data_IF_742726202870
#
_entry.id   IF_742726202870
#
_cell.length_a   1.000
_cell.length_b   1.000
_cell.length_c   1.000
_cell.angle_alpha   90.00
_cell.angle_beta   90.00
_cell.angle_gamma   90.00
#
_symmetry.space_group_name_H-M   'P 1'
#
loop_
_entity.id
_entity.type
_entity.pdbx_description
1 polymer ?
#
# COMPACT_ATOMS: atom_id res chain seq x y z
N UNK A 1 26.30 24.52 -3.10
CA UNK A 1 25.11 24.00 -3.31
C UNK A 1 25.17 22.79 -4.84
N UNK A 2 25.12 24.29 -5.51
CA UNK A 2 24.41 24.35 -7.21
C UNK A 2 25.44 22.69 -8.17
N UNK A 3 26.54 23.18 -7.66
CA UNK A 3 27.71 22.46 -8.49
C UNK A 3 27.36 20.73 -7.37
N UNK A 4 26.57 20.30 -6.86
CA UNK A 4 26.32 19.27 -6.60
C UNK A 4 25.30 18.98 -7.13
N UNK A 5 24.17 19.66 -7.78
CA UNK A 5 23.16 19.03 -8.48
C UNK A 5 23.64 18.35 -9.31
N UNK A 6 22.72 17.52 -10.52
CA UNK A 6 22.70 16.77 -11.36
C UNK A 6 21.17 16.68 -12.02
N UNK A 7 20.66 16.66 -13.20
CA UNK A 7 19.61 16.76 -13.76
C UNK A 7 19.08 15.34 -13.69
N UNK A 8 20.01 14.72 -13.88
CA UNK A 8 19.75 13.36 -14.10
C UNK A 8 20.21 12.44 -13.12
N UNK A 9 19.27 11.14 -12.49
CA UNK A 9 19.25 10.36 -11.30
C UNK A 9 20.76 8.90 -11.81
N UNK A 10 20.64 9.07 -13.40
CA UNK A 10 22.04 8.42 -13.77
C UNK A 10 23.68 9.31 -13.71
N UNK A 11 23.46 10.10 -13.48
CA UNK A 11 25.01 11.09 -13.40
C UNK A 11 24.68 11.40 -11.93
N UNK A 12 24.28 11.38 -10.96
CA UNK A 12 23.93 11.51 -9.11
C UNK A 12 24.37 10.38 -8.41
N UNK A 13 25.59 10.49 -7.73
CA UNK A 13 25.58 9.70 -6.64
C UNK A 13 24.93 8.87 -5.44
N UNK A 14 23.80 10.08 -5.44
CA UNK A 14 23.02 10.12 -4.72
C UNK A 14 21.49 10.57 -4.61
N UNK A 15 20.36 10.18 -4.31
CA UNK A 15 18.99 10.78 -4.48
C UNK A 15 18.89 11.78 -3.62
N UNK A 16 17.99 13.07 -3.59
CA UNK A 16 17.21 13.57 -2.59
C UNK A 16 15.75 13.77 -2.86
N UNK A 17 14.96 13.75 -1.91
CA UNK A 17 13.67 13.76 -1.83
C UNK A 17 13.71 15.25 -0.87
N UNK A 18 13.45 16.49 -2.46
CA UNK A 18 13.67 17.51 -1.75
C UNK A 18 12.61 18.00 -1.08
N UNK A 19 11.29 18.21 -0.97
CA UNK A 19 10.06 18.10 -0.83
C UNK A 19 10.41 17.61 1.07
N UNK A 20 10.81 16.42 1.15
CA UNK A 20 10.80 16.11 2.62
C UNK A 20 12.34 17.25 3.34
N UNK A 21 13.01 17.18 2.48
CA UNK A 21 14.46 17.21 3.30
C UNK A 21 14.00 19.19 3.66
N UNK A 22 13.56 20.19 2.54
CA UNK A 22 13.08 21.55 2.64
C UNK A 22 12.27 21.22 3.72
N UNK A 23 11.45 20.80 3.84
CA UNK A 23 10.22 20.62 4.92
C UNK A 23 10.15 20.42 6.38
N UNK A 24 11.76 19.76 6.22
CA UNK A 24 12.27 18.98 7.78
C UNK A 24 12.49 19.74 8.63
N UNK A 25 11.44 20.56 9.98
CA UNK A 25 12.05 21.41 10.81
C UNK A 25 13.02 20.94 12.08
N UNK A 26 13.05 19.94 12.10
CA UNK A 26 13.68 18.74 12.60
C UNK A 26 15.58 19.14 12.87
N UNK A 27 15.57 19.40 11.53
CA UNK A 27 16.85 19.89 10.74
C UNK A 27 17.67 21.45 11.00
N UNK A 28 16.56 22.27 11.01
CA UNK A 28 16.58 23.45 11.35
C UNK A 28 15.83 24.95 10.74
N UNK A 29 16.12 25.89 11.35
CA UNK A 29 14.76 27.14 10.85
C UNK A 29 13.41 27.24 11.51
N UNK A 30 12.84 28.07 11.64
CA UNK A 30 11.43 27.79 12.22
C UNK A 30 10.51 28.06 11.33
N UNK A 31 11.09 28.36 9.86
CA UNK A 31 10.13 28.58 8.81
C UNK A 31 9.31 27.09 8.12
N UNK A 32 7.89 26.84 7.83
CA UNK A 32 7.35 25.71 7.37
C UNK A 32 8.50 24.87 5.99
N UNK A 33 8.88 25.65 5.32
CA UNK A 33 10.19 25.31 4.21
C UNK A 33 11.18 26.31 4.33
N UNK A 34 12.80 25.44 4.03
CA UNK A 34 13.83 26.50 4.06
C UNK A 34 14.95 25.65 3.32
N UNK A 35 15.43 26.45 2.46
CA UNK A 35 17.17 25.79 1.41
C UNK A 35 18.02 25.44 2.55
N UNK A 36 17.90 26.11 3.11
CA UNK A 36 19.05 25.98 4.50
C UNK A 36 19.30 24.34 5.07
N UNK A 37 18.52 24.09 5.37
CA UNK A 37 18.50 22.51 5.68
C UNK A 37 18.89 21.46 4.17
N UNK A 38 18.44 21.92 2.83
CA UNK A 38 19.72 21.17 1.97
C UNK A 38 20.74 21.88 2.24
N UNK A 39 21.40 22.60 2.35
CA UNK A 39 22.56 23.15 2.52
C UNK A 39 23.44 21.95 3.80
N UNK A 40 22.44 21.94 4.73
CA UNK A 40 23.19 20.87 5.66
C UNK A 40 23.16 19.74 5.69
N UNK A 41 22.02 19.08 4.58
CA UNK A 41 22.09 17.95 4.50
C UNK A 41 23.46 17.35 3.33
N UNK A 42 23.44 18.58 2.66
CA UNK A 42 24.96 18.41 1.44
C UNK A 42 26.05 18.07 2.19
N UNK A 43 26.19 19.48 3.35
CA UNK A 43 27.28 19.05 4.03
C UNK A 43 27.17 18.16 4.97
N UNK A 44 26.52 17.21 5.54
CA UNK A 44 26.82 16.25 6.23
C UNK A 44 26.73 15.21 5.21
N UNK A 45 26.07 15.20 3.84
CA UNK A 45 26.86 13.88 2.81
C UNK A 45 28.42 14.25 2.47
N UNK A 46 28.94 15.29 2.29
CA UNK A 46 30.26 15.12 2.05
C UNK A 46 30.96 14.86 3.06
N UNK A 47 30.58 14.84 4.56
CA UNK A 47 31.15 14.01 5.57
C UNK A 47 30.74 12.55 5.93
N UNK A 48 29.83 12.24 4.99
CA UNK A 48 29.30 10.55 4.87
C UNK A 48 30.36 9.95 4.00
N UNK A 49 30.47 10.95 3.32
CA UNK A 49 31.06 10.17 2.00
C UNK A 49 32.60 10.31 1.86
N UNK A 50 33.09 11.53 2.75
CA UNK A 50 34.59 11.79 2.73
C UNK A 50 34.97 12.27 1.20
N UNK A 51 33.85 12.30 0.22
CA UNK A 51 34.09 12.68 -1.02
C UNK A 51 33.51 14.51 -0.93
N UNK A 52 34.05 15.29 -1.80
CA UNK A 52 33.82 16.66 -1.85
C UNK A 52 33.01 17.09 -2.94
N UNK A 53 33.08 16.40 -4.07
CA UNK A 53 32.36 16.35 -5.40
C UNK A 53 31.60 14.91 -5.32
N UNK A 54 30.80 14.82 -4.45
CA UNK A 54 29.65 13.75 -3.97
C UNK A 54 28.28 14.88 -4.68
N UNK A 55 27.95 13.95 -5.87
CA UNK A 55 26.27 14.80 -6.51
C UNK A 55 25.26 14.13 -5.70
N UNK A 56 24.34 14.77 -6.61
CA UNK A 56 22.84 13.90 -6.12
C UNK A 56 21.84 14.51 -7.42
N UNK A 57 20.65 13.72 -7.04
CA UNK A 57 19.50 14.16 -8.01
C UNK A 57 18.55 14.57 -6.89
N UNK A 58 18.23 15.58 -6.96
CA UNK A 58 16.91 15.91 -5.63
C UNK A 58 16.01 16.11 -6.78
N UNK A 59 14.62 15.37 -6.05
CA UNK A 59 13.35 15.50 -6.84
C UNK A 59 12.26 15.66 -5.40
N UNK A 60 11.31 16.87 -6.20
CA UNK A 60 10.30 17.30 -5.32
C UNK A 60 8.74 16.98 -5.88
N UNK A 61 8.15 17.26 -5.60
CA UNK A 61 6.87 17.00 -5.88
C UNK A 61 5.84 18.86 -5.91
N UNK A 62 5.63 18.83 -7.31
CA UNK A 62 5.26 20.20 -7.74
C UNK A 62 4.79 21.04 -7.01
N UNK A 63 4.13 20.55 -5.38
CA UNK A 63 3.39 21.11 -4.76
C UNK A 63 4.20 22.53 -3.93
N UNK A 64 5.69 21.58 -4.15
CA UNK A 64 6.89 22.55 -3.28
C UNK A 64 7.07 23.91 -4.07
N UNK A 65 7.11 24.03 -5.11
CA UNK A 65 6.79 25.99 -5.87
C UNK A 65 5.48 25.97 -6.39
N UNK A 66 4.69 25.48 -5.77
CA UNK A 66 3.00 25.58 -5.83
C UNK A 66 2.69 27.33 -5.44
N UNK A 67 1.79 28.16 -5.84
CA UNK A 67 1.92 29.71 -5.19
C UNK A 67 1.71 29.31 -3.70
N UNK A 68 0.85 28.55 -3.28
CA UNK A 68 0.52 28.39 -1.68
C UNK A 68 1.71 28.53 -0.94
N UNK A 69 2.87 27.32 -1.29
CA UNK A 69 3.80 27.32 -0.74
C UNK A 69 5.08 28.52 -0.65
N UNK A 70 4.92 29.32 -1.44
CA UNK A 70 5.67 31.09 -1.42
C UNK A 70 6.03 31.57 -0.10
N UNK A 71 4.46 31.41 0.88
CA UNK A 71 5.20 31.94 1.94
C UNK A 71 4.86 30.66 3.10
N UNK A 72 5.61 29.87 2.48
CA UNK A 72 6.21 28.90 3.24
C UNK A 72 7.12 28.94 4.07
N UNK A 73 8.21 29.68 2.82
CA UNK A 73 9.62 30.28 2.96
C UNK A 73 10.25 31.71 3.79
N UNK A 74 11.31 31.56 4.47
CA UNK A 74 11.66 32.23 5.14
C UNK A 74 11.84 33.96 3.98
N UNK A 75 12.57 33.16 2.78
CA UNK A 75 13.06 34.69 2.18
C UNK A 75 12.50 34.02 0.16
N UNK A 76 11.61 35.18 -0.09
CA UNK A 76 11.14 34.65 -1.66
C UNK A 76 12.44 34.40 -2.85
N UNK A 77 13.94 35.02 -2.08
CA UNK A 77 14.83 34.63 -2.98
C UNK A 77 14.91 32.91 -2.95
N UNK A 78 14.98 31.99 -2.28
CA UNK A 78 14.76 30.48 -2.31
C UNK A 78 13.92 30.18 -3.04
N UNK A 79 12.63 30.82 -2.78
CA UNK A 79 11.69 30.00 -4.10
C UNK A 79 12.13 30.27 -5.14
N UNK A 80 13.17 31.80 -5.75
CA UNK A 80 13.22 32.08 -6.48
C UNK A 80 14.41 31.44 -7.12
N UNK A 81 15.14 30.94 -6.46
CA UNK A 81 16.47 29.70 -6.75
C UNK A 81 16.01 28.38 -7.05
N UNK A 82 14.91 28.08 -6.61
CA UNK A 82 14.25 27.08 -6.51
C UNK A 82 13.86 26.54 -7.96
N UNK A 83 12.92 27.46 -8.30
CA UNK A 83 12.06 27.95 -9.70
C UNK A 83 13.62 28.19 -10.56
N UNK A 84 14.71 28.90 -10.90
CA UNK A 84 15.66 29.23 -11.29
C UNK A 84 16.36 27.23 -11.62
N UNK A 85 16.17 26.98 -10.65
CA UNK A 85 16.97 25.27 -10.50
C UNK A 85 16.68 24.42 -11.58
N UNK A 86 14.56 24.31 -11.57
CA UNK A 86 13.88 23.28 -12.33
C UNK A 86 14.28 23.82 -13.57
N UNK A 87 13.96 25.28 -13.78
CA UNK A 87 14.11 25.73 -15.37
C UNK A 87 15.49 25.39 -16.24
N UNK A 88 16.59 25.21 -15.30
CA UNK A 88 18.09 24.68 -15.95
C UNK A 88 18.05 23.19 -15.42
N UNK A 89 16.86 22.61 -15.28
CA UNK A 89 17.05 20.99 -15.05
C UNK A 89 18.24 20.78 -14.26
N UNK A 90 18.11 21.53 -13.21
CA UNK A 90 19.17 20.94 -11.75
C UNK A 90 18.49 20.38 -11.17
N UNK A 91 17.11 20.38 -10.91
CA UNK A 91 16.04 19.52 -10.07
C UNK A 91 15.20 18.64 -10.86
N UNK A 92 14.58 18.12 -10.56
CA UNK A 92 13.18 17.56 -11.01
C UNK A 92 11.81 17.48 -10.03
N UNK A 93 10.98 18.42 -10.69
CA UNK A 93 9.39 18.86 -9.91
C UNK A 93 8.88 17.95 -10.55
N UNK A 94 7.89 16.82 -9.79
CA UNK A 94 7.22 16.29 -10.88
C UNK A 94 5.55 16.20 -9.61
N UNK A 95 4.64 15.30 -10.39
CA UNK A 95 3.53 15.27 -9.52
C UNK A 95 3.61 14.65 -8.01
N UNK A 96 4.43 13.48 -8.17
CA UNK A 96 4.58 12.51 -7.28
C UNK A 96 6.17 12.22 -7.50
N UNK A 97 7.10 12.63 -6.02
CA UNK A 97 8.24 12.76 -5.95
C UNK A 97 8.73 10.90 -5.51
N UNK A 98 8.03 10.63 -4.90
CA UNK A 98 8.37 8.91 -3.97
C UNK A 98 8.35 7.78 -5.27
N UNK A 99 7.44 7.80 -6.18
CA UNK A 99 7.27 6.58 -7.23
C UNK A 99 8.72 6.48 -7.91
N UNK A 100 9.71 7.74 -8.15
CA UNK A 100 10.56 8.09 -9.54
C UNK A 100 11.80 7.92 -8.77
N UNK A 101 11.84 8.10 -7.43
CA UNK A 101 12.43 8.14 -6.74
C UNK A 101 13.12 6.54 -5.25
N UNK A 102 11.95 6.17 -5.96
CA UNK A 102 12.33 4.32 -5.45
C UNK A 102 12.43 3.73 -6.83
N UNK A 103 12.22 4.21 -7.99
CA UNK A 103 12.68 3.23 -8.81
C UNK A 103 13.70 3.55 -9.21
N UNK A 104 14.60 4.76 -9.20
CA UNK A 104 15.51 4.94 -9.20
C UNK A 104 17.09 4.34 -8.79
N UNK A 105 16.38 4.29 -7.05
CA UNK A 105 16.97 3.61 -6.38
C UNK A 105 17.35 2.18 -6.43
N UNK A 106 16.11 1.70 -7.39
CA UNK A 106 15.58 0.04 -7.51
C UNK A 106 17.10 -0.16 -8.67
N UNK A 107 16.63 0.57 -9.78
CA UNK A 107 17.25 0.34 -10.62
C UNK A 107 18.71 0.84 -10.75
N UNK A 108 18.93 1.34 -10.34
CA UNK A 108 20.64 1.82 -10.12
C UNK A 108 21.27 1.72 -9.10
N UNK A 109 21.05 1.21 -7.96
CA UNK A 109 20.88 1.03 -6.36
C UNK A 109 21.75 2.14 -5.76
N UNK A 110 20.91 3.37 -6.20
CA UNK A 110 21.59 4.41 -5.87
C UNK A 110 20.61 4.79 -4.65
N UNK A 111 21.36 5.33 -3.39
CA UNK A 111 20.57 5.65 -2.00
C UNK A 111 19.90 6.69 -2.44
N UNK A 112 18.94 6.61 -1.25
CA UNK A 112 18.08 8.18 -1.30
C UNK A 112 18.45 8.82 0.09
N UNK A 113 18.32 10.01 0.01
CA UNK A 113 18.08 11.00 1.55
C UNK A 113 16.94 10.99 1.82
N UNK A 114 16.25 10.98 2.70
CA UNK A 114 14.62 10.85 3.01
C UNK A 114 14.73 10.94 4.67
N UNK A 115 13.99 11.09 5.02
CA UNK A 115 12.92 10.93 6.54
C UNK A 115 11.86 10.44 6.33
N UNK A 116 11.36 9.55 5.37
CA UNK A 116 10.03 9.18 5.05
C UNK A 116 10.64 7.58 5.28
N UNK A 117 9.09 6.56 5.60
CA UNK A 117 9.60 4.95 5.56
C UNK A 117 9.04 4.81 4.21
N UNK A 118 8.19 5.41 3.10
CA UNK A 118 7.32 5.40 2.23
C UNK A 118 6.58 4.21 2.30
N UNK A 119 5.57 4.56 3.19
CA UNK A 119 5.22 3.47 3.19
C UNK A 119 3.57 3.17 2.78
N UNK A 120 3.03 4.15 1.72
CA UNK A 120 2.43 4.40 1.04
C UNK A 120 2.50 3.30 -0.61
N UNK A 121 3.93 2.99 -0.60
CA UNK A 121 4.79 2.86 -1.58
C UNK A 121 5.22 2.03 -1.71
N UNK A 122 4.79 1.03 -0.51
CA UNK A 122 5.49 -0.40 -0.83
C UNK A 122 4.60 -1.47 -1.09
N UNK A 123 3.59 -1.10 -1.58
CA UNK A 123 2.79 -2.08 -2.33
C UNK A 123 3.32 -2.61 -3.88
N UNK A 124 3.64 -1.44 -4.48
CA UNK A 124 4.88 -1.28 -5.51
C UNK A 124 5.98 -1.54 -5.35
N UNK A 125 6.52 -1.08 -4.47
CA UNK A 125 8.43 -1.46 -4.01
C UNK A 125 8.36 -1.85 -2.94
N UNK A 126 7.59 -3.52 -2.97
CA UNK A 126 8.28 -4.76 -1.78
C UNK A 126 9.50 -4.58 -1.32
N UNK A 127 10.71 -4.32 -1.94
CA UNK A 127 11.79 -4.07 -1.63
C UNK A 127 12.28 -3.28 -0.53
N UNK A 128 11.37 -2.66 0.07
CA UNK A 128 11.29 -1.35 0.53
C UNK A 128 11.72 -2.19 2.16
N UNK A 129 10.68 -3.14 2.23
CA UNK A 129 10.54 -3.82 4.06
C UNK A 129 12.11 -4.03 4.22
N UNK A 130 12.14 -3.46 5.23
CA UNK A 130 13.38 -3.97 5.95
C UNK A 130 14.52 -3.78 5.12
N UNK A 131 14.50 -2.39 4.33
CA UNK A 131 15.79 -2.49 3.79
C UNK A 131 16.50 -1.73 4.71
N UNK A 132 17.66 -1.55 4.82
CA UNK A 132 19.02 -0.96 5.79
C UNK A 132 20.11 -0.28 4.94
N UNK A 133 20.13 -0.28 3.51
CA UNK A 133 21.07 -0.87 2.58
C UNK A 133 21.26 1.07 1.87
N UNK A 134 19.97 1.57 1.52
CA UNK A 134 19.66 2.11 0.52
C UNK A 134 19.06 3.54 0.70
N UNK A 135 18.92 3.82 2.31
CA UNK A 135 17.93 4.91 2.54
C UNK A 135 19.19 5.45 3.46
N UNK A 136 19.31 6.46 3.33
CA UNK A 136 19.35 7.52 4.35
C UNK A 136 19.10 8.39 5.06
N UNK A 137 18.94 8.64 6.63
CA UNK A 137 18.18 9.85 7.19
C UNK A 137 19.11 10.77 7.80
N UNK A 138 19.10 11.76 7.32
CA UNK A 138 19.46 13.23 8.00
C UNK A 138 18.78 13.48 9.59
N UNK A 139 19.93 13.29 10.28
CA UNK A 139 19.83 13.61 11.93
C UNK A 139 20.35 14.55 12.31
N UNK A 140 19.38 15.76 13.11
CA UNK A 140 20.36 17.05 13.87
C UNK A 140 21.03 16.05 15.10
N UNK A 141 22.07 16.48 15.25
CA UNK A 141 22.57 16.77 16.24
C UNK A 141 22.64 17.29 17.53
N UNK A 142 22.94 16.95 18.87
CA UNK A 142 23.30 18.21 19.50
C UNK A 142 23.93 19.17 20.03
N UNK A 143 25.19 19.54 18.76
CA UNK A 143 25.77 20.21 18.50
C UNK A 143 24.65 21.46 17.42
N UNK A 144 23.81 20.77 17.03
CA UNK A 144 22.95 21.53 15.82
C UNK A 144 23.34 21.28 14.57
N UNK A 145 24.94 20.10 14.47
CA UNK A 145 25.06 19.55 13.05
C UNK A 145 24.34 18.53 12.66
N UNK A 146 24.12 18.52 11.27
CA UNK A 146 23.40 17.38 10.77
C UNK A 146 24.08 16.21 10.18
N UNK A 147 23.97 15.20 10.25
CA UNK A 147 24.88 13.86 10.00
C UNK A 147 23.49 13.17 9.98
N UNK A 148 24.10 11.83 8.26
CA UNK A 148 23.40 11.30 8.03
C UNK A 148 24.08 9.71 8.40
N UNK A 149 22.84 8.98 8.67
CA UNK A 149 22.88 7.76 9.21
C UNK A 149 22.14 6.59 8.02
N UNK A 150 22.58 5.37 7.92
CA UNK A 150 22.05 4.48 7.73
C UNK A 150 20.15 4.58 8.26
N UNK A 151 18.73 3.88 7.64
CA UNK A 151 18.17 3.91 7.86
C UNK A 151 17.37 2.50 7.79
N UNK A 152 17.40 2.09 9.16
CA UNK A 152 16.15 0.96 9.04
C UNK A 152 14.90 1.19 8.45
N UNK A 153 14.41 0.76 7.20
CA UNK A 153 13.28 0.83 6.46
C UNK A 153 11.94 0.35 7.35
N UNK A 154 12.49 -0.50 8.45
CA UNK A 154 11.21 -1.68 9.42
C UNK A 154 10.59 -2.44 8.29
N UNK A 155 9.61 -3.71 9.44
CA UNK A 155 8.78 -3.81 8.26
C UNK A 155 7.93 -3.32 8.88
N UNK A 156 6.25 -2.78 8.29
CA UNK A 156 5.07 -2.41 8.68
C UNK A 156 4.02 -3.73 8.29
N UNK A 157 3.15 -4.01 8.69
CA UNK A 157 2.41 -4.63 8.46
C UNK A 157 1.13 -4.34 7.30
N UNK A 158 0.53 -5.20 6.33
CA UNK A 158 0.07 -4.69 5.44
C UNK A 158 -1.07 -3.55 5.71
N UNK A 159 -1.73 -3.72 7.05
CA UNK A 159 -2.90 -3.14 7.22
C UNK A 159 -2.39 -1.52 7.17
N UNK A 160 -1.09 -1.44 7.93
CA UNK A 160 -0.50 0.17 7.78
C UNK A 160 -0.48 0.97 6.20
N UNK A 161 0.28 -0.05 5.52
CA UNK A 161 0.31 0.48 3.99
C UNK A 161 -0.88 0.49 2.97
N UNK A 162 -1.87 -0.62 3.58
CA UNK A 162 -3.13 -0.67 2.60
C UNK A 162 -3.81 1.25 3.41
N UNK A 163 -3.27 1.24 4.46
CA UNK A 163 -4.20 2.33 5.18
C UNK A 163 -3.99 3.63 4.42
N UNK A 164 -2.43 3.76 4.10
CA UNK A 164 -2.16 4.68 3.92
C UNK A 164 -2.14 5.68 2.42
N UNK A 165 -2.08 4.13 1.75
CA UNK A 165 -2.62 3.93 0.25
C UNK A 165 -3.87 4.04 -0.18
N UNK A 166 -5.27 3.97 0.59
CA UNK A 166 -6.34 4.16 1.14
C UNK A 166 -6.47 5.79 0.88
N UNK A 167 -5.71 6.40 1.80
CA UNK A 167 -5.84 7.92 2.47
C UNK A 167 -5.45 8.43 1.28
N UNK A 168 -4.52 8.26 0.53
CA UNK A 168 -3.72 8.81 -0.83
C UNK A 168 -4.83 8.76 -2.10
N UNK A 169 -5.41 7.43 -1.96
CA UNK A 169 -6.27 7.46 -2.98
C UNK A 169 -7.37 8.17 -2.80
N UNK A 170 -8.26 8.31 -1.81
CA UNK A 170 -9.26 9.62 -0.54
C UNK A 170 -8.88 10.80 -1.20
N UNK A 171 -7.98 11.75 -0.92
CA UNK A 171 -7.18 12.43 -1.39
C UNK A 171 -7.28 12.70 -2.58
N UNK A 172 -6.58 12.24 -3.94
CA UNK A 172 -6.71 11.91 -4.80
C UNK A 172 -8.06 12.27 -5.63
N UNK A 173 -8.64 12.09 -4.94
CA UNK A 173 -10.12 11.70 -5.18
C UNK A 173 -11.22 12.78 -4.80
N UNK A 174 -10.86 13.83 -4.29
CA UNK A 174 -11.77 14.48 -3.37
C UNK A 174 -12.26 14.30 -2.07
N UNK A 175 -12.17 12.91 -1.43
CA UNK A 175 -12.99 12.01 -0.71
C UNK A 175 -12.70 12.11 0.83
N UNK A 176 -11.79 13.33 0.84
CA UNK A 176 -11.50 13.60 1.70
C UNK A 176 -11.83 14.87 2.78
N UNK A 177 -12.84 15.02 3.89
CA UNK A 177 -13.33 16.60 4.18
C UNK A 177 -12.14 17.48 4.79
N UNK A 178 -12.65 18.79 5.31
CA UNK A 178 -11.60 19.85 5.18
C UNK A 178 -10.55 19.60 6.38
N UNK A 179 -11.04 18.48 7.11
CA UNK A 179 -10.22 18.21 8.33
C UNK A 179 -9.26 16.88 7.93
N UNK A 180 -9.24 16.31 6.63
CA UNK A 180 -8.92 15.03 6.35
C UNK A 180 -9.20 14.09 6.45
N UNK A 181 -11.01 13.76 7.07
CA UNK A 181 -11.55 12.90 7.29
C UNK A 181 -11.87 12.28 6.03
N UNK A 182 -12.28 11.13 6.08
CA UNK A 182 -13.09 10.59 4.63
C UNK A 182 -14.16 10.79 4.72
N UNK A 183 -14.69 11.24 4.10
CA UNK A 183 -16.58 11.67 3.60
C UNK A 183 -17.28 10.20 3.60
N UNK A 184 -18.01 9.74 4.69
CA UNK A 184 -18.44 8.72 5.05
C UNK A 184 -19.54 8.68 4.41
N UNK A 185 -20.23 9.81 3.91
CA UNK A 185 -21.69 10.12 3.12
C UNK A 185 -21.28 9.79 1.43
N UNK A 186 -20.34 9.44 1.21
CA UNK A 186 -20.44 9.13 -0.37
C UNK A 186 -19.41 7.88 0.08
N UNK A 187 -19.03 7.21 0.78
CA UNK A 187 -17.75 6.31 1.00
C UNK A 187 -18.98 5.05 1.65
N UNK A 188 -20.05 5.04 1.99
CA UNK A 188 -20.73 4.48 2.78
C UNK A 188 -21.88 4.14 1.69
N UNK A 189 -21.86 4.35 0.65
CA UNK A 189 -23.03 4.53 -0.26
C UNK A 189 -22.61 3.71 -1.70
N UNK A 190 -23.92 3.10 -2.27
CA UNK A 190 -22.85 1.69 -3.77
C UNK A 190 -23.64 2.96 -4.66
N UNK A 191 -22.56 2.50 -5.57
CA UNK A 191 -22.71 3.69 -6.92
C UNK A 191 -22.81 2.93 -7.93
N UNK A 192 -23.83 3.77 -9.27
CA UNK A 192 -23.68 3.26 -10.57
C UNK A 192 -23.15 4.52 -11.45
N UNK A 193 -22.31 4.01 -12.18
CA UNK A 193 -22.10 4.56 -13.68
C UNK A 193 -23.20 4.52 -14.93
N UNK A 194 -23.46 5.32 -15.48
CA UNK A 194 -24.34 5.28 -16.86
C UNK A 194 -23.75 4.52 -18.17
N UNK A 195 -22.62 4.61 -18.33
CA UNK A 195 -21.68 4.41 -18.74
C UNK A 195 -21.44 2.55 -18.64
N UNK A 196 -21.84 2.03 -19.40
CA UNK A 196 -21.53 0.04 -18.78
C UNK A 196 -20.84 -0.26 -19.59
N UNK A 197 -20.37 -1.59 -19.58
CA UNK A 197 -19.93 -1.99 -17.84
C UNK A 197 -18.93 -0.89 -17.78
N UNK A 198 -18.80 -0.57 -16.58
CA UNK A 198 -18.10 -0.08 -15.93
C UNK A 198 -18.00 -0.55 -14.24
N UNK A 199 -16.70 -0.17 -13.97
CA UNK A 199 -16.67 -0.39 -12.21
C UNK A 199 -17.06 1.15 -11.37
N UNK A 200 -17.66 1.79 -11.07
CA UNK A 200 -17.66 3.15 -10.75
C UNK A 200 -16.63 3.67 -9.49
N UNK A 201 -15.80 4.66 -9.76
CA UNK A 201 -15.20 4.60 -9.20
C UNK A 201 -15.21 6.54 -8.91
N UNK A 202 -16.30 6.33 -7.61
CA UNK A 202 -16.65 8.06 -7.13
C UNK A 202 -15.67 9.00 -6.79
N UNK A 203 -15.63 10.35 -7.33
CA UNK A 203 -14.58 11.04 -6.56
C UNK A 203 -15.91 12.62 -6.78
N UNK A 204 -15.34 13.32 -6.10
CA UNK A 204 -15.60 14.57 -6.11
C UNK A 204 -15.15 15.60 -6.87
N UNK A 205 -16.19 16.52 -8.03
CA UNK A 205 -15.08 17.54 -8.57
C UNK A 205 -16.59 18.38 -8.53
N UNK A 206 -16.48 19.48 -8.23
CA UNK A 206 -17.47 20.87 -8.36
C UNK A 206 -18.75 20.39 -7.14
N UNK A 207 -18.44 19.47 -5.74
CA UNK A 207 -19.42 19.55 -5.23
C UNK A 207 -20.38 18.62 -5.81
N UNK A 208 -20.30 17.24 -6.53
CA UNK A 208 -21.01 16.71 -7.10
C UNK A 208 -19.92 15.33 -7.42
N UNK A 209 -21.03 14.26 -6.73
CA UNK A 209 -20.18 12.49 -6.91
C UNK A 209 -20.32 12.48 -8.52
N UNK A 210 -18.64 11.80 -9.49
CA UNK A 210 -18.37 11.35 -10.68
C UNK A 210 -17.75 10.21 -10.71
N UNK A 211 -18.07 9.50 -11.53
CA UNK A 211 -17.18 8.74 -12.02
C UNK A 211 -15.66 9.09 -12.18
N UNK A 212 -15.03 8.60 -11.66
CA UNK A 212 -13.36 9.07 -12.03
C UNK A 212 -12.91 8.78 -13.24
N UNK A 213 -13.02 7.84 -13.67
CA UNK A 213 -13.00 7.36 -15.34
C UNK A 213 -13.75 7.57 -16.38
N UNK A 214 -14.76 8.18 -16.31
CA UNK A 214 -15.89 8.69 -17.17
C UNK A 214 -16.10 10.12 -17.06
N UNK A 215 -16.13 10.63 -15.95
CA UNK A 215 -16.70 12.18 -15.44
C UNK A 215 -17.73 11.96 -15.33
N UNK A 216 -18.77 11.17 -15.82
CA UNK A 216 -20.18 11.16 -16.12
C UNK A 216 -20.63 11.52 -14.06
N UNK A 217 -22.21 11.79 -13.96
CA UNK A 217 -22.28 11.91 -12.81
C UNK A 217 -22.96 10.71 -12.63
N UNK A 218 -22.29 9.70 -11.11
CA UNK A 218 -22.91 8.83 -10.90
C UNK A 218 -24.33 8.62 -10.08
N UNK A 219 -25.25 7.56 -10.20
CA UNK A 219 -26.33 7.28 -9.69
C UNK A 219 -25.67 6.29 -8.40
N UNK A 220 -26.66 7.02 -7.10
CA UNK A 220 -26.57 6.48 -6.12
C UNK A 220 -27.75 5.47 -5.67
N UNK A 221 -27.25 4.10 -5.15
CA UNK A 221 -27.99 3.03 -5.16
C UNK A 221 -28.14 2.49 -3.78
N UNK A 222 -28.04 3.51 -3.32
CA UNK A 222 -27.90 3.61 -1.70
C UNK A 222 -27.10 2.61 -1.09
N UNK A 223 -26.93 2.66 0.57
CA UNK A 223 -26.43 2.13 1.76
C UNK A 223 -25.33 0.79 0.81
N UNK A 224 -23.77 0.83 0.97
CA UNK A 224 -23.02 0.01 0.61
C UNK A 224 -23.00 -1.42 1.75
N UNK A 225 -23.18 -2.20 1.77
CA UNK A 225 -22.34 -3.42 2.48
C UNK A 225 -21.33 -3.07 2.93
N UNK A 226 -20.80 -3.21 4.43
CA UNK A 226 -19.42 -3.30 4.36
C UNK A 226 -18.80 -4.40 3.73
N UNK A 227 -17.53 -4.16 3.51
CA UNK A 227 -16.40 -5.04 3.10
C UNK A 227 -15.26 -5.31 3.34
N UNK A 228 -14.65 -6.32 3.27
CA UNK A 228 -13.22 -6.37 3.62
C UNK A 228 -12.54 -7.21 2.43
N UNK A 229 -11.02 -6.66 2.19
CA UNK A 229 -10.55 -7.11 1.13
C UNK A 229 -9.29 -7.61 1.83
N UNK A 230 -9.05 -8.90 0.99
CA UNK A 230 -7.77 -10.21 0.97
C UNK A 230 -6.80 -9.96 0.19
N UNK A 231 -5.56 -9.60 0.46
CA UNK A 231 -4.49 -9.88 -0.85
C UNK A 231 -4.04 -11.01 -0.75
N UNK A 232 -3.53 -11.64 -2.24
CA UNK A 232 -3.10 -12.75 -2.27
C UNK A 232 -1.42 -12.66 -3.17
N UNK A 233 -0.83 -13.06 -1.93
CA UNK A 233 1.02 -12.30 -2.22
C UNK A 233 1.75 -13.87 -2.72
N UNK A 234 2.39 -13.60 -4.24
CA UNK A 234 3.47 -14.94 -4.27
C UNK A 234 4.58 -14.41 -4.30
N UNK A 235 5.36 -14.89 -3.63
CA UNK A 235 6.68 -14.23 -3.18
C UNK A 235 6.88 -12.68 -2.80
N UNK A 236 5.88 -12.62 -1.89
CA UNK A 236 5.73 -11.46 -1.26
C UNK A 236 5.28 -9.79 -2.23
N UNK A 237 4.88 -10.26 -3.10
CA UNK A 237 4.66 -9.42 -4.24
C UNK A 237 2.74 -9.52 -4.16
N UNK A 238 1.96 -8.82 -4.03
CA UNK A 238 0.47 -8.61 -3.94
C UNK A 238 0.27 -8.86 -5.70
N UNK A 239 -0.64 -10.25 -5.75
CA UNK A 239 -0.96 -10.83 -7.24
C UNK A 239 -1.96 -10.42 -7.46
N UNK A 240 -3.04 -10.53 -6.48
CA UNK A 240 -4.82 -10.72 -6.47
C UNK A 240 -4.97 -10.09 -5.72
N UNK A 241 -6.59 -9.97 -5.62
CA UNK A 241 -7.36 -9.48 -4.06
C UNK A 241 -8.78 -9.91 -4.64
N UNK A 242 -9.39 -10.32 -3.31
CA UNK A 242 -10.18 -11.03 -3.04
C UNK A 242 -11.38 -9.52 -2.07
N UNK A 243 -12.94 -9.18 -2.36
CA UNK A 243 -13.42 -8.40 -1.51
C UNK A 243 -14.37 -9.40 -1.23
N UNK A 244 -14.42 -9.58 0.08
CA UNK A 244 -15.42 -10.01 0.83
C UNK A 244 -16.38 -9.33 1.09
N UNK A 245 -17.83 -9.64 0.90
CA UNK A 245 -19.11 -8.42 1.53
C UNK A 245 -19.70 -9.47 2.76
N UNK A 246 -19.21 -8.15 3.60
CA UNK A 246 -19.84 -9.01 5.00
C UNK A 246 -21.10 -9.77 5.12
N UNK A 247 -21.59 -10.66 5.66
CA UNK A 247 -22.63 -11.58 5.59
C UNK A 247 -22.68 -12.62 7.07
N UNK A 248 -23.16 -12.32 7.96
CA UNK A 248 -23.13 -13.14 9.32
C UNK A 248 -24.08 -14.89 8.89
N UNK A 249 -24.41 -14.75 7.86
CA UNK A 249 -24.93 -16.18 7.11
C UNK A 249 -24.08 -17.08 6.32
N UNK A 250 -22.89 -16.39 6.09
CA UNK A 250 -22.21 -17.04 4.66
C UNK A 250 -20.57 -17.01 4.59
N UNK A 251 -20.50 -18.50 4.45
CA UNK A 251 -18.74 -19.09 4.31
C UNK A 251 -18.76 -18.35 3.16
N UNK A 252 -17.52 -17.91 3.29
CA UNK A 252 -16.91 -17.93 2.20
C UNK A 252 -15.78 -18.79 1.67
N UNK A 253 -15.63 -20.01 0.61
CA UNK A 253 -14.31 -20.85 0.44
C UNK A 253 -13.32 -20.19 -0.68
N UNK A 254 -12.20 -20.35 0.02
CA UNK A 254 -11.01 -19.49 -0.97
C UNK A 254 -10.27 -20.75 -1.21
N UNK A 255 -9.99 -20.64 -2.80
CA UNK A 255 -8.91 -22.28 -3.13
C UNK A 255 -8.36 -21.84 -4.59
N UNK A 256 -8.09 -22.76 -5.09
CA UNK A 256 -7.35 -22.73 -5.75
C UNK A 256 -7.75 -21.46 -7.35
N UNK A 257 -9.59 -21.39 -7.80
CA UNK A 257 -9.93 -21.05 -8.62
C UNK A 257 -9.87 -19.77 -8.50
N UNK A 258 -9.59 -18.93 -7.36
CA UNK A 258 -9.14 -17.39 -6.83
C UNK A 258 -7.92 -16.80 -7.27
N UNK A 259 -7.30 -17.56 -7.69
CA UNK A 259 -6.05 -17.78 -7.87
C UNK A 259 -5.62 -18.05 -9.73
N UNK A 260 -7.10 -18.39 -10.45
CA UNK A 260 -6.48 -18.71 -11.72
C UNK A 260 -6.26 -17.50 -12.19
N UNK A 261 -6.61 -16.58 -11.93
CA UNK A 261 -6.23 -15.29 -13.32
C UNK A 261 -4.48 -14.85 -13.40
N UNK A 262 -4.05 -15.31 -12.20
CA UNK A 262 -2.72 -14.65 -11.57
C UNK A 262 -2.11 -15.56 -12.48
N UNK A 263 -0.68 -14.57 -13.65
CA UNK A 263 0.10 -15.63 -14.60
C UNK A 263 0.83 -16.28 -13.88
N UNK A 264 1.02 -17.23 -15.40
CA UNK A 264 2.38 -18.62 -15.07
C UNK A 264 3.26 -18.06 -14.71
N UNK A 265 3.71 -17.11 -14.98
CA UNK A 265 5.16 -16.45 -14.39
C UNK A 265 4.67 -15.65 -13.13
N UNK A 266 3.77 -15.65 -12.14
CA UNK A 266 4.08 -15.05 -11.18
C UNK A 266 3.27 -16.45 -9.89
N UNK A 267 2.85 -17.46 -10.70
CA UNK A 267 2.52 -18.37 -9.95
C UNK A 267 2.55 -19.37 -11.04
N UNK A 268 3.32 -20.31 -10.90
CA UNK A 268 3.64 -21.83 -11.86
C UNK A 268 2.71 -22.79 -11.06
N UNK A 269 2.06 -23.45 -12.56
CA UNK A 269 1.37 -24.57 -12.69
C UNK A 269 1.40 -25.72 -11.15
N UNK A 270 2.46 -26.12 -10.83
CA UNK A 270 2.85 -26.85 -9.91
C UNK A 270 2.42 -26.35 -8.59
N UNK A 271 2.49 -25.58 -8.36
CA UNK A 271 2.46 -24.18 -7.08
C UNK A 271 1.25 -24.16 -7.18
N UNK A 272 0.24 -24.11 -7.93
CA UNK A 272 -1.03 -23.49 -8.05
C UNK A 272 -1.97 -24.83 -8.10
N UNK A 273 -1.12 -26.15 -8.31
CA UNK A 273 -1.81 -27.87 -8.19
C UNK A 273 -1.52 -27.89 -6.54
N UNK A 274 -0.79 -27.49 -6.19
CA UNK A 274 -0.91 -27.54 -4.47
C UNK A 274 -1.93 -26.96 -3.69
N UNK A 275 -2.51 -26.06 -4.24
CA UNK A 275 -3.64 -25.26 -3.58
C UNK A 275 -4.89 -25.82 -3.93
N UNK A 276 -5.69 -26.48 -2.62
CA UNK A 276 -6.81 -27.41 -2.97
C UNK A 276 -7.84 -26.13 -3.76
N UNK A 277 -8.91 -26.91 -4.48
CA UNK A 277 -9.75 -26.31 -5.13
C UNK A 277 -10.87 -25.48 -3.63
N UNK A 278 -10.77 -26.50 -2.27
CA UNK A 278 -11.68 -25.48 -1.31
C UNK A 278 -10.27 -25.47 -0.18
N UNK A 279 -9.59 -24.62 -0.62
CA UNK A 279 -8.51 -24.52 0.44
C UNK A 279 -8.50 -23.82 1.98
N UNK A 280 -9.52 -22.36 2.04
CA UNK A 280 -9.84 -21.67 3.28
C UNK A 280 -11.44 -22.24 2.96
N UNK A 281 -12.04 -22.08 4.25
CA UNK A 281 -13.40 -21.59 4.72
C UNK A 281 -13.07 -20.19 5.55
N UNK A 282 -13.58 -19.36 5.35
CA UNK A 282 -13.51 -18.06 5.90
C UNK A 282 -15.12 -17.58 6.05
N UNK A 283 -15.14 -16.79 7.32
CA UNK A 283 -16.52 -16.39 7.80
C UNK A 283 -16.04 -15.10 8.11
N UNK A 284 -16.75 -13.94 7.90
CA UNK A 284 -16.42 -12.61 8.07
C UNK A 284 -17.94 -11.99 8.98
N UNK A 285 -17.86 -11.40 10.41
CA UNK A 285 -18.96 -10.80 11.08
C UNK A 285 -18.27 -9.71 12.14
N UNK A 286 -19.23 -8.42 11.56
CA UNK A 286 -18.91 -7.40 12.09
C UNK A 286 -17.38 -6.99 12.05
N UNK A 287 -16.53 -6.86 11.08
CA UNK A 287 -15.30 -6.37 10.85
C UNK A 287 -14.17 -7.81 11.09
N UNK A 288 -14.93 -8.61 11.93
CA UNK A 288 -13.62 -9.92 12.65
C UNK A 288 -13.93 -10.89 11.44
N UNK A 289 -12.35 -11.48 11.03
CA UNK A 289 -12.20 -12.30 9.89
C UNK A 289 -11.99 -13.56 10.82
N UNK A 290 -12.79 -15.29 10.66
CA UNK A 290 -12.08 -16.07 10.84
C UNK A 290 -11.86 -17.06 10.03
N UNK A 291 -11.04 -17.72 9.78
CA UNK A 291 -10.39 -19.13 9.36
C UNK A 291 -10.65 -20.20 9.71
N UNK A 292 -10.76 -21.42 9.08
CA UNK A 292 -10.34 -22.81 8.94
C UNK A 292 -9.67 -23.39 7.86
N UNK A 293 -8.67 -23.91 8.14
CA UNK A 293 -8.19 -24.82 7.14
C UNK A 293 -8.76 -26.17 6.54
N UNK A 294 -9.11 -26.32 4.99
CA UNK A 294 -9.65 -27.83 4.31
C UNK A 294 -8.75 -27.67 3.27
N UNK A 295 -7.90 -27.24 3.54
CA UNK A 295 -6.44 -27.88 2.20
C UNK A 295 -5.59 -29.40 2.60
N UNK A 296 -5.48 -30.16 1.66
CA UNK A 296 -4.36 -31.08 1.77
C UNK A 296 -3.33 -30.76 2.48
N UNK A 297 -2.73 -29.42 2.23
CA UNK A 297 -1.43 -28.59 2.35
C UNK A 297 -0.82 -28.52 3.09
N UNK A 298 -2.53 -28.29 4.79
CA UNK A 298 -2.01 -27.84 5.68
C UNK A 298 -1.37 -26.47 6.09
N UNK A 299 -2.55 -25.32 5.43
CA UNK A 299 -1.78 -24.30 6.20
C UNK A 299 -1.94 -23.67 7.22
N UNK A 300 -0.82 -22.51 7.28
CA UNK A 300 0.09 -21.96 8.39
C UNK A 300 -0.25 -20.84 8.66
N UNK A 301 -0.14 -20.17 9.95
CA UNK A 301 -0.60 -18.79 10.20
C UNK A 301 0.51 -18.34 10.75
N UNK A 302 1.17 -16.68 11.16
CA UNK A 302 1.90 -16.22 11.97
C UNK A 302 1.45 -14.44 12.18
N UNK A 303 1.53 -14.26 13.01
CA UNK A 303 2.07 -12.49 12.95
C UNK A 303 3.10 -11.46 12.73
N UNK A 304 2.48 -10.25 12.03
CA UNK A 304 3.91 -9.75 11.73
C UNK A 304 3.44 -8.30 12.85
N UNK A 305 4.28 -8.03 13.94
CA UNK A 305 3.95 -7.01 14.93
C UNK A 305 5.08 -6.12 14.21
N UNK A 306 5.00 -4.45 13.98
CA UNK A 306 4.99 -3.30 13.87
C UNK A 306 6.52 -3.05 14.88
N UNK A 307 7.81 -3.05 14.30
CA UNK A 307 8.84 -2.89 14.61
C UNK A 307 9.89 -3.99 15.19
N UNK A 308 8.80 -5.29 15.32
CA UNK A 308 9.24 -6.64 15.99
C UNK A 308 9.48 -8.00 14.57
N UNK A 309 10.77 -8.55 15.59
CA UNK A 309 10.74 -10.08 13.87
C UNK A 309 8.70 -10.27 13.83
N UNK A 310 8.73 -11.44 12.56
CA UNK A 310 7.34 -12.22 12.91
C UNK A 310 7.65 -13.35 13.67
N UNK A 311 6.47 -13.35 14.09
CA UNK A 311 6.28 -14.82 14.90
C UNK A 311 6.43 -16.06 14.41
N UNK A 312 7.08 -17.40 14.66
CA UNK A 312 6.81 -18.19 13.92
C UNK A 312 6.21 -18.73 13.90
N UNK A 313 5.65 -19.50 12.01
CA UNK A 313 4.34 -20.33 11.35
C UNK A 313 3.94 -21.48 12.43
N UNK A 314 2.58 -20.96 12.50
CA UNK A 314 1.95 -21.97 13.46
C UNK A 314 1.11 -22.67 12.49
N UNK A 315 0.55 -24.24 12.65
CA UNK A 315 -0.30 -24.75 11.99
C UNK A 315 -1.85 -24.08 11.88
N UNK A 316 -2.62 -23.74 11.27
CA UNK A 316 -4.19 -23.32 11.06
C UNK A 316 -5.14 -24.75 11.84
N UNK A 317 -5.79 -24.37 12.52
CA UNK A 317 -6.85 -25.14 13.03
C UNK A 317 -7.20 -25.99 11.22
N UNK A 318 -7.22 -27.02 11.21
CA UNK A 318 -8.14 -28.05 10.29
C UNK A 318 -9.37 -28.63 10.45
N UNK A 319 -10.23 -28.92 9.43
CA UNK A 319 -11.70 -29.26 9.20
C UNK A 319 -11.71 -30.73 9.91
N UNK A 320 -10.60 -31.22 9.63
CA UNK A 320 -10.73 -32.98 10.11
C UNK A 320 -10.23 -32.70 11.77
N UNK A 321 -10.03 -32.09 12.66
CA UNK A 321 -9.72 -31.64 14.18
C UNK A 321 -11.11 -31.72 14.58
N UNK A 322 -12.69 -31.89 13.89
CA UNK A 322 -13.62 -31.85 14.24
C UNK A 322 -14.25 -32.56 14.74
N UNK A 323 -13.14 -34.14 14.48
CA UNK A 323 -13.57 -35.87 14.81
C UNK A 323 -13.90 -35.87 16.28
N UNK A 324 -13.16 -34.77 16.98
CA UNK A 324 -13.09 -35.27 18.72
C UNK A 324 -14.64 -34.36 19.61
N UNK A 325 -15.81 -34.05 18.54
CA UNK A 325 -16.72 -33.58 19.23
C UNK A 325 -17.03 -32.18 19.68
N UNK A 326 -15.48 -31.11 19.46
CA UNK A 326 -15.70 -30.08 19.25
C UNK A 326 -16.67 -29.63 18.32
N UNK A 327 -17.76 -28.33 18.73
CA UNK A 327 -18.25 -28.06 17.70
C UNK A 327 -17.66 -27.04 16.64
N UNK A 328 -17.86 -26.99 15.39
CA UNK A 328 -17.08 -26.35 14.19
C UNK A 328 -16.76 -25.33 14.47
N UNK A 329 -17.60 -24.48 14.76
CA UNK A 329 -17.72 -22.85 14.96
C UNK A 329 -16.49 -22.59 15.92
N UNK A 330 -16.55 -23.49 17.14
CA UNK A 330 -14.55 -23.33 17.82
C UNK A 330 -13.15 -23.42 16.81
N UNK A 331 -13.53 -24.26 15.63
CA UNK A 331 -12.26 -24.90 14.95
C UNK A 331 -11.53 -23.65 14.70
N UNK A 332 -12.68 -22.33 13.95
CA UNK A 332 -11.98 -21.12 13.63
C UNK A 332 -11.10 -20.51 14.39
N UNK A 333 -10.14 -20.02 13.58
CA UNK A 333 -9.13 -19.30 14.19
C UNK A 333 -9.14 -17.82 14.14
N UNK A 334 -9.05 -17.02 14.83
CA UNK A 334 -8.90 -15.45 14.44
C UNK A 334 -8.32 -15.05 13.29
N UNK A 335 -8.91 -14.36 12.13
CA UNK A 335 -7.59 -13.88 11.12
C UNK A 335 -7.64 -12.07 11.03
N UNK A 336 -6.47 -11.51 11.96
CA UNK A 336 -6.40 -10.14 12.12
C UNK A 336 -6.20 -9.21 10.89
N UNK A 337 -5.75 -8.11 11.00
CA UNK A 337 -5.11 -7.32 9.99
C UNK A 337 -3.59 -7.36 10.12
N UNK A 338 -2.89 -8.33 11.26
CA UNK A 338 -1.42 -8.30 11.57
C UNK A 338 -1.16 -9.61 11.23
N UNK A 339 -2.01 -10.64 10.47
CA UNK A 339 -1.54 -12.36 10.39
C UNK A 339 -1.66 -12.25 8.93
N UNK A 340 -0.75 -13.08 8.78
CA UNK A 340 -0.70 -13.44 7.36
C UNK A 340 -0.85 -15.30 7.20
N UNK A 341 -1.48 -15.89 6.87
CA UNK A 341 -1.56 -17.35 6.19
C UNK A 341 -1.31 -17.85 4.97
N UNK A 342 0.12 -18.32 5.05
CA UNK A 342 0.67 -19.23 4.05
C UNK A 342 -0.13 -20.38 3.74
N UNK A 343 -0.68 -20.13 2.52
CA UNK A 343 -1.86 -21.64 1.97
C UNK A 343 -0.32 -22.49 1.31
N UNK A 344 0.55 -22.73 0.56
CA UNK A 344 1.13 -23.22 0.25
C UNK A 344 2.49 -22.07 0.40
N UNK A 345 3.84 -22.87 0.42
CA UNK A 345 5.32 -21.95 0.30
C UNK A 345 5.11 -20.91 -0.69
N UNK A 346 5.23 -19.73 -0.32
CA UNK A 346 5.58 -18.44 -0.71
C UNK A 346 4.12 -17.70 -1.65
N UNK A 347 3.03 -18.57 -1.10
CA UNK A 347 2.24 -18.21 -1.45
C UNK A 347 1.04 -17.53 -0.03
N UNK A 348 0.74 -16.20 -0.11
CA UNK A 348 0.31 -15.65 1.53
C UNK A 348 -1.00 -14.78 1.19
N UNK A 349 -1.82 -15.27 2.41
CA UNK A 349 -3.24 -14.49 2.28
C UNK A 349 -2.67 -13.31 3.57
N UNK A 350 -2.79 -12.30 3.29
CA UNK A 350 -3.41 -10.99 3.91
C UNK A 350 -4.34 -10.11 4.30
N UNK A 351 -5.06 -9.51 4.90
CA UNK A 351 -6.00 -8.85 5.54
C UNK A 351 -5.77 -7.49 5.22
N UNK A 352 -5.91 -6.87 3.85
CA UNK A 352 -6.29 -5.40 3.83
C UNK A 352 -6.40 -4.56 4.92
N UNK A 353 -5.81 -3.52 5.16
CA UNK A 353 -6.27 -2.26 6.52
C UNK A 353 -7.47 -1.39 5.77
N UNK A 354 -7.86 -1.64 4.26
CA UNK A 354 -8.86 -0.54 4.09
C UNK A 354 -9.93 -0.76 4.29
N UNK A 355 -10.57 0.50 4.60
CA UNK A 355 -11.82 0.69 5.22
C UNK A 355 -13.15 0.41 4.21
N UNK A 356 -12.47 1.18 2.93
CA UNK A 356 -13.58 1.40 1.58
C UNK A 356 -12.57 0.50 0.75
N UNK A 357 -12.42 -0.70 0.84
CA UNK A 357 -11.87 -1.07 -0.46
C UNK A 357 -12.50 -0.73 -2.03
N UNK A 358 -11.72 -0.80 -2.49
CA UNK A 358 -12.35 -0.23 -4.10
C UNK A 358 -13.53 -0.77 -4.90
N UNK A 359 -14.51 -0.59 -5.47
CA UNK A 359 -14.95 -1.36 -6.18
C UNK A 359 -13.91 -1.66 -7.55
N UNK A 360 -12.78 -2.27 -7.69
CA UNK A 360 -12.25 -2.46 -8.84
C UNK A 360 -12.98 -4.04 -9.52
N UNK A 361 -13.05 -3.55 -10.83
CA UNK A 361 -13.15 -4.34 -12.11
C UNK A 361 -12.51 -5.51 -11.71
N UNK A 362 -11.72 -5.73 -11.37
CA UNK A 362 -10.75 -7.14 -11.41
C UNK A 362 -10.47 -7.29 -10.33
N UNK A 363 -10.87 -7.81 -9.62
CA UNK A 363 -10.55 -9.04 -8.58
C UNK A 363 -11.68 -10.01 -8.52
N UNK A 364 -10.71 -10.85 -8.78
CA UNK A 364 -10.98 -12.33 -9.69
C UNK A 364 -12.82 -12.43 -8.95
N UNK A 365 -14.14 -12.21 -9.34
CA UNK A 365 -15.32 -13.00 -9.11
C UNK A 365 -15.10 -14.55 -9.52
N UNK A 366 -14.69 -15.00 -8.25
CA UNK A 366 -14.84 -16.92 -7.91
C UNK A 366 -16.14 -16.49 -7.97
N UNK A 367 -17.00 -17.28 -9.39
CA UNK A 367 -18.52 -17.52 -9.38
C UNK A 367 -18.71 -18.63 -7.92
N UNK A 368 -19.22 -18.64 -7.55
CA UNK A 368 -19.74 -19.28 -6.49
C UNK A 368 -20.31 -20.52 -6.58
N UNK A 369 -19.33 -21.76 -6.47
CA UNK A 369 -19.46 -23.28 -6.31
C UNK A 369 -21.11 -24.01 -6.28
N UNK A 370 -21.53 -23.35 -7.80
CA UNK A 370 -22.73 -23.95 -7.94
C UNK A 370 -23.00 -25.03 -7.06
N UNK A 371 -24.23 -25.13 -6.41
CA UNK A 371 -24.90 -26.05 -5.78
C UNK A 371 -25.34 -26.95 -6.27
N UNK A 372 -24.71 -28.29 -5.74
CA UNK A 372 -24.89 -29.93 -6.76
C UNK A 372 -26.04 -30.20 -6.58
N UNK A 373 -26.86 -29.90 -7.93
CA UNK A 373 -28.24 -30.12 -8.04
C UNK A 373 -28.10 -31.99 -7.52
N UNK A 374 -28.46 -32.22 -6.81
CA UNK A 374 -28.58 -34.01 -6.19
C UNK A 374 -29.51 -33.88 -5.02
N UNK A 375 -31.10 -33.40 -4.69
CA UNK A 375 -31.45 -34.81 -3.76
C UNK A 375 -33.02 -34.44 -4.15
N UNK A 376 -33.33 -33.68 -5.21
CA UNK A 376 -35.02 -33.73 -5.04
C UNK A 376 -35.43 -35.52 -5.82
N UNK A 377 -34.92 -36.04 -5.57
CA UNK A 377 -35.95 -36.82 -6.17
C UNK A 377 -36.21 -38.07 -4.62
N UNK A 378 -37.11 -38.00 -4.81
CA UNK A 378 -38.18 -38.82 -3.71
C UNK A 378 -39.44 -37.98 -3.34
N UNK A 379 -40.43 -37.94 -4.15
CA UNK A 379 -42.20 -37.78 -3.71
C UNK A 379 -42.48 -37.71 -4.88
N UNK A 380 -42.74 -38.79 -5.85
CA UNK A 380 -43.82 -38.81 -6.39
C UNK A 380 -44.23 -40.86 -5.79
N UNK A 381 -45.04 -40.65 -5.61
CA UNK A 381 -46.24 -42.10 -5.51
C UNK A 381 -47.86 -40.88 -5.37
N UNK A 382 -48.19 -41.63 -6.86
CA UNK A 382 -49.85 -41.39 -6.53
C UNK A 382 -50.72 -40.20 -6.12
#
# INVERSE_FOLDING_TARGET
MERQLRGEAAQADYLIDLSNVVRDRDLGGSAPSSLERLRLVLAALREWTGDREATVHAIADDNLLGPRSDADYPDPAEVALLRDWRDRGLIAVIAKADPDLLDHAKVFGTRVISHDYFRGHRGEHPWIQGDREHFLEPRRGTDGSVRLVLRDMRVFADRVISQEGERDDLKARNLLDFRGRPRSEVLERSWRCPRTPCNPSPAIRSGKVVCRSHGTLLADLGPRRPRLQLKILVDGVCQAWENLTEDDSREFVLGRGHLASIGERHLADDRRGRISRRHLVIVSRRGTLRVLDASTARSRIRTLRPGREPTPWQPLPHLDEGSGGVPRERLFRGFGPDDEIELVPGVVLRRSGQRWPGERGDGVRAKPPRRARGNDALTSTD
#
